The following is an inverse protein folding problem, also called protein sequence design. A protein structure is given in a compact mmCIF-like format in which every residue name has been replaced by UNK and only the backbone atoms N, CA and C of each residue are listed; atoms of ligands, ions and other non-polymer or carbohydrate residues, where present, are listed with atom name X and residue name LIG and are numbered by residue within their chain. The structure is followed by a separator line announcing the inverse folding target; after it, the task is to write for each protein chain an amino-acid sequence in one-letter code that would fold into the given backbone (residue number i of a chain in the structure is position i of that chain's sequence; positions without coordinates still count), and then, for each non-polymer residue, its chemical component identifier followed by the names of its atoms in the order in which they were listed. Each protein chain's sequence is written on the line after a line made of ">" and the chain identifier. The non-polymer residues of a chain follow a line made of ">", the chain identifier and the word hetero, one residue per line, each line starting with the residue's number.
data_IF_517506571977
#
_entry.id   IF_517506571977
#
_cell.length_a   1.000
_cell.length_b   1.000
_cell.length_c   1.000
_cell.angle_alpha   90.00
_cell.angle_beta   90.00
_cell.angle_gamma   90.00
#
_symmetry.space_group_name_H-M   'P 1'
#
loop_
_entity.id
_entity.type
_entity.pdbx_description
1 polymer ?
#
# COMPACT_ATOMS: atom_id res chain seq x y z
N UNK A 1 22.98 -9.63 -17.78
CA UNK A 1 21.31 -9.24 -18.15
C UNK A 1 20.58 -9.70 -18.21
N UNK A 2 19.59 -9.77 -17.77
CA UNK A 2 18.27 -10.28 -18.21
C UNK A 2 18.17 -11.66 -16.97
N UNK A 3 17.39 -12.16 -16.07
CA UNK A 3 16.00 -11.38 -15.68
C UNK A 3 16.27 -11.78 -13.94
N UNK A 4 16.08 -10.81 -12.92
CA UNK A 4 15.75 -10.72 -11.85
C UNK A 4 14.33 -11.68 -12.20
N UNK A 5 14.66 -12.96 -11.41
CA UNK A 5 13.32 -13.76 -10.93
C UNK A 5 12.82 -13.42 -9.72
N UNK A 6 11.36 -12.56 -10.03
CA UNK A 6 10.70 -12.08 -9.15
C UNK A 6 9.57 -12.99 -8.35
N UNK A 7 10.44 -13.22 -7.37
CA UNK A 7 10.28 -14.04 -6.08
C UNK A 7 10.34 -13.25 -4.71
N UNK A 8 9.64 -12.11 -5.27
CA UNK A 8 9.16 -11.23 -3.75
C UNK A 8 7.93 -10.58 -4.66
N UNK A 9 6.79 -11.39 -5.57
CA UNK A 9 5.65 -10.59 -5.20
C UNK A 9 4.97 -10.09 -3.49
N UNK A 10 5.09 -9.10 -3.61
CA UNK A 10 4.56 -8.14 -2.31
C UNK A 10 3.51 -8.54 -2.26
N UNK A 11 2.90 -9.77 -1.78
CA UNK A 11 1.33 -10.13 -1.85
C UNK A 11 0.75 -9.74 -0.25
N UNK A 12 -0.12 -8.91 0.31
CA UNK A 12 -0.37 -8.64 1.64
C UNK A 12 -1.31 -9.90 2.17
N UNK A 13 -0.19 -10.69 3.00
CA UNK A 13 -0.95 -11.56 3.75
C UNK A 13 -1.46 -11.61 5.02
N UNK A 14 -0.93 -9.94 5.97
CA UNK A 14 -1.62 -9.57 6.87
C UNK A 14 -1.85 -8.27 6.68
N UNK A 15 -2.94 -7.67 7.47
CA UNK A 15 -2.45 -5.84 7.35
C UNK A 15 -2.74 -5.11 8.86
N UNK A 16 -2.05 -4.10 8.66
CA UNK A 16 -1.55 -3.34 9.41
C UNK A 16 -2.89 -2.79 10.37
N UNK A 17 -2.78 -2.08 11.52
CA UNK A 17 -3.40 -1.96 11.99
C UNK A 17 -3.33 -0.33 11.61
N UNK A 18 -4.66 0.87 12.25
CA UNK A 18 -4.54 2.02 11.60
C UNK A 18 -3.43 3.16 11.95
N UNK A 19 -2.68 3.29 10.89
CA UNK A 19 -1.94 4.57 10.23
C UNK A 19 -1.93 5.87 10.04
N UNK A 20 -1.31 6.79 10.91
CA UNK A 20 -2.24 8.34 10.90
C UNK A 20 -1.92 8.67 9.18
N UNK A 21 -2.53 9.50 8.94
CA UNK A 21 -2.71 9.67 7.81
C UNK A 21 -1.45 11.10 7.62
N UNK A 22 -1.03 11.69 8.21
CA UNK A 22 0.34 12.60 7.95
C UNK A 22 0.93 11.85 8.14
N UNK A 23 1.56 10.47 8.42
CA UNK A 23 2.84 9.91 8.32
C UNK A 23 2.79 9.13 6.26
N UNK A 24 1.74 8.83 6.18
CA UNK A 24 1.57 8.04 4.76
C UNK A 24 1.81 9.37 3.68
N UNK A 25 3.00 9.10 2.87
CA UNK A 25 3.52 10.16 1.66
C UNK A 25 2.66 9.42 0.43
N UNK A 26 2.75 8.21 0.41
CA UNK A 26 2.46 7.26 -1.23
C UNK A 26 1.60 6.12 -1.09
N UNK A 27 0.84 5.48 -1.70
CA UNK A 27 -0.05 4.63 -1.96
C UNK A 27 0.56 3.53 -3.07
N UNK A 28 0.40 2.59 -2.94
CA UNK A 28 0.52 1.52 -4.20
C UNK A 28 -0.83 0.53 -4.06
N UNK A 29 -0.63 0.01 -4.93
CA UNK A 29 -1.53 -1.37 -5.16
C UNK A 29 -0.57 -2.56 -4.94
N UNK A 30 -1.10 -3.62 -4.96
CA UNK A 30 -0.47 -4.78 -5.16
C UNK A 30 -0.20 -5.61 -6.19
N UNK A 31 0.62 -6.43 -6.98
CA UNK A 31 0.47 -6.86 -8.13
C UNK A 31 -0.76 -7.78 -8.77
N UNK A 32 -1.23 -7.81 -9.78
CA UNK A 32 -1.99 -8.30 -10.14
C UNK A 32 -2.16 -10.15 -10.10
N UNK A 33 -0.73 -10.49 -9.74
CA UNK A 33 -0.64 -11.74 -9.82
C UNK A 33 -0.68 -12.10 -8.39
N UNK A 34 -1.00 -11.42 -7.51
CA UNK A 34 -1.43 -11.45 -5.77
C UNK A 34 -3.18 -11.68 -6.37
N UNK A 35 -3.22 -13.35 -4.89
CA UNK A 35 -4.57 -13.96 -5.01
C UNK A 35 -5.88 -12.45 -4.50
N UNK A 36 -5.23 -12.19 -3.67
CA UNK A 36 -6.17 -10.87 -2.98
C UNK A 36 -4.87 -9.31 -3.26
N UNK A 37 -6.13 -8.30 -3.64
CA UNK A 37 -5.78 -6.92 -4.23
C UNK A 37 -5.92 -6.19 -2.92
N UNK A 38 -4.60 -5.65 -2.32
CA UNK A 38 -4.83 -5.18 -1.33
C UNK A 38 -4.04 -3.43 -1.53
N UNK A 39 -4.20 -2.84 -0.62
CA UNK A 39 -2.78 -1.06 -0.95
C UNK A 39 -1.83 -1.48 0.22
N UNK A 40 -0.52 -0.90 -0.27
CA UNK A 40 0.34 -0.82 0.27
C UNK A 40 0.93 1.09 0.57
N UNK A 41 0.63 1.05 1.84
CA UNK A 41 0.68 2.77 2.25
C UNK A 41 2.92 3.15 2.45
N UNK A 42 2.93 3.83 1.73
CA UNK A 42 4.31 3.77 2.25
C UNK A 42 4.23 5.33 2.81
N UNK A 43 5.57 5.37 3.75
CA UNK A 43 5.15 6.47 5.10
C UNK A 43 6.47 7.17 4.82
N UNK A 44 6.80 8.52 4.98
CA UNK A 44 7.50 9.53 5.45
C UNK A 44 8.74 8.88 5.43
N UNK A 45 8.99 7.51 6.76
CA UNK A 45 10.27 7.33 6.68
C UNK A 45 10.49 6.05 5.98
N UNK A 46 9.82 5.58 4.90
CA UNK A 46 10.17 4.74 3.88
C UNK A 46 9.87 3.07 4.19
N UNK A 47 9.17 3.19 5.21
CA UNK A 47 8.13 2.07 5.86
C UNK A 47 6.79 1.42 4.87
N UNK A 48 7.05 0.36 4.44
CA UNK A 48 5.70 0.30 3.62
C UNK A 48 4.84 -0.70 4.73
N UNK A 49 3.48 -0.69 4.62
CA UNK A 49 2.38 -1.11 5.60
C UNK A 49 1.49 -2.25 4.26
N UNK A 50 1.45 -3.39 4.44
CA UNK A 50 0.07 -3.54 3.92
C UNK A 50 -1.43 -3.24 4.50
N UNK A 51 -2.45 -2.49 4.07
CA UNK A 51 -3.48 -1.71 4.79
C UNK A 51 -5.00 -2.74 3.45
N UNK A 52 -5.99 -2.80 4.40
CA UNK A 52 -7.10 -3.48 3.74
C UNK A 52 -8.07 -2.81 2.91
N UNK A 53 -8.12 -3.01 1.80
CA UNK A 53 -9.01 -1.67 1.39
C UNK A 53 -10.46 -1.54 1.26
N UNK A 54 -10.84 -2.70 2.27
CA UNK A 54 -12.22 -2.93 2.87
C UNK A 54 -12.58 -1.69 3.83
N UNK A 55 -11.17 -1.28 4.54
CA UNK A 55 -11.59 -0.52 6.13
C UNK A 55 -11.54 1.11 5.68
N UNK A 56 -12.48 1.40 6.70
CA UNK A 56 -13.21 3.13 6.04
C UNK A 56 -12.08 3.89 6.26
N UNK A 57 -11.15 3.71 7.15
CA UNK A 57 -10.43 4.42 7.52
C UNK A 57 -9.11 4.40 6.19
N UNK A 58 -8.74 3.60 5.77
CA UNK A 58 -8.10 3.17 4.51
C UNK A 58 -8.97 3.72 3.41
N UNK A 59 -9.95 3.93 3.18
CA UNK A 59 -10.45 4.54 1.70
C UNK A 59 -10.82 5.86 2.38
N UNK A 60 -10.75 6.56 3.36
CA UNK A 60 -10.65 7.87 3.63
C UNK A 60 -8.71 8.60 3.28
N UNK A 61 -7.95 7.66 3.93
CA UNK A 61 -7.30 8.08 3.59
C UNK A 61 -6.25 8.40 2.34
N UNK A 62 -6.68 6.82 1.61
CA UNK A 62 -6.88 6.90 -0.41
C UNK A 62 -7.73 8.07 -0.92
N UNK A 63 -8.17 8.86 -0.74
CA UNK A 63 -9.15 9.81 -1.31
C UNK A 63 -8.06 11.13 -0.53
N UNK A 64 -7.38 11.25 0.25
CA UNK A 64 -7.08 12.36 0.68
C UNK A 64 -5.55 12.44 0.72
N UNK A 65 -4.86 10.91 -0.12
CA UNK A 65 -3.37 11.39 -0.55
C UNK A 65 -3.59 11.34 -1.98
N UNK A 66 -4.56 10.98 -2.89
CA UNK A 66 -4.94 10.83 -4.43
C UNK A 66 -5.76 12.36 -4.65
N UNK A 67 -5.53 13.14 -3.82
CA UNK A 67 -6.47 14.44 -3.68
C UNK A 67 -4.81 15.34 -3.57
N UNK A 68 -3.76 15.08 -2.86
CA UNK A 68 -2.67 16.20 -3.41
C UNK A 68 -2.25 16.49 -4.53
N UNK A 69 -1.88 17.49 -4.86
CA UNK A 69 -1.32 18.08 -5.80
C UNK A 69 0.45 17.26 -5.85
N UNK A 70 0.48 16.91 -7.01
CA UNK A 70 1.67 16.35 -7.70
C UNK A 70 2.77 17.28 -7.30
#
# INVERSE_FOLDING_TARGET
>A
DVIKLETSTDCCLKFSPRIPLQQVVSLRTTSSSCPRKALIFTTEKGKTFCVDPSEAWVQSHVTKIESRPQ
#
